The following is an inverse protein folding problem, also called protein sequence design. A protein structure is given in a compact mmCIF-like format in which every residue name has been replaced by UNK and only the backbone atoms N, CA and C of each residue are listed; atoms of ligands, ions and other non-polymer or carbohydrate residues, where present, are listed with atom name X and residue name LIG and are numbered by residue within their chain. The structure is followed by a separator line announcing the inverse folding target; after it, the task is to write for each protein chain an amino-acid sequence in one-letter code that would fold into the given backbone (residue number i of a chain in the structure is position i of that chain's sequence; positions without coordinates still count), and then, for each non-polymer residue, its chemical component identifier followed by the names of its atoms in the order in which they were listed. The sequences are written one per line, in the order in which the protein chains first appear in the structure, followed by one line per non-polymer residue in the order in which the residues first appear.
data_IF_239594487706
#
_entry.id   IF_239594487706
#
_cell.length_a   1.000
_cell.length_b   1.000
_cell.length_c   1.000
_cell.angle_alpha   90.00
_cell.angle_beta   90.00
_cell.angle_gamma   90.00
#
_symmetry.space_group_name_H-M   'P 1'
#
loop_
_entity.id
_entity.type
_entity.pdbx_description
1 polymer ?
#
# COMPACT_ATOMS: atom_id res chain seq x y z
N UNK A 1 -8.88 -4.14 -33.04
CA UNK A 1 -7.55 -4.46 -32.34
C UNK A 1 -8.22 -4.88 -31.28
N UNK A 2 -8.77 -6.23 -30.99
CA UNK A 2 -8.69 -6.63 -29.26
C UNK A 2 -7.76 -6.35 -28.84
N UNK A 3 -8.46 -4.72 -27.96
CA UNK A 3 -6.95 -4.88 -26.67
C UNK A 3 -7.54 -6.27 -25.27
N UNK A 4 -5.95 -6.44 -25.04
CA UNK A 4 -5.81 -7.52 -24.13
C UNK A 4 -6.34 -7.79 -22.89
N UNK A 5 -6.72 -6.02 -22.38
CA UNK A 5 -7.70 -5.79 -20.98
C UNK A 5 -8.70 -5.95 -21.01
N UNK A 6 -9.78 -6.47 -21.73
CA UNK A 6 -11.04 -6.73 -21.58
C UNK A 6 -11.42 -8.06 -20.55
N UNK A 7 -10.08 -8.87 -20.65
CA UNK A 7 -10.38 -9.99 -19.65
C UNK A 7 -9.46 -10.44 -18.48
N UNK A 8 -9.02 -9.22 -18.22
CA UNK A 8 -8.19 -8.86 -16.99
C UNK A 8 -8.70 -9.15 -15.94
N UNK A 9 -8.19 -9.98 -15.11
CA UNK A 9 -8.44 -10.81 -13.56
C UNK A 9 -8.08 -9.40 -13.00
N UNK A 10 -9.01 -8.53 -11.97
CA UNK A 10 -8.66 -7.38 -11.14
C UNK A 10 -8.87 -7.38 -10.11
N UNK A 11 -9.54 -8.19 -9.32
CA UNK A 11 -9.87 -8.90 -8.19
C UNK A 11 -8.65 -8.92 -7.33
N UNK A 12 -8.71 -8.47 -6.04
CA UNK A 12 -7.71 -7.79 -5.12
C UNK A 12 -7.79 -8.89 -4.17
N UNK A 13 -6.96 -9.24 -3.69
CA UNK A 13 -7.25 -10.84 -2.86
C UNK A 13 -7.50 -10.29 -1.12
N UNK A 14 -8.28 -10.68 -0.42
CA UNK A 14 -8.54 -10.20 0.66
C UNK A 14 -8.07 -11.32 1.88
N UNK A 15 -7.21 -10.68 3.00
CA UNK A 15 -7.42 -11.99 3.91
C UNK A 15 -7.87 -12.29 4.85
N UNK A 16 -8.82 -11.87 4.56
CA UNK A 16 -10.24 -12.73 5.51
C UNK A 16 -11.62 -11.54 5.91
N UNK A 17 -12.41 -11.78 6.81
CA UNK A 17 -13.43 -10.72 7.31
C UNK A 17 -12.86 -9.72 8.02
N UNK A 18 -13.14 -8.52 7.78
CA UNK A 18 -12.54 -7.24 8.39
C UNK A 18 -14.15 -6.68 9.60
N UNK A 19 -13.38 -7.22 10.45
CA UNK A 19 -14.39 -6.70 12.16
C UNK A 19 -14.17 -5.30 12.60
N UNK A 20 -12.89 -4.98 12.75
CA UNK A 20 -12.78 -3.82 13.61
C UNK A 20 -12.79 -3.11 12.88
N UNK A 21 -13.46 -1.72 13.78
CA UNK A 21 -13.74 -0.54 13.15
C UNK A 21 -12.50 0.45 12.98
N UNK A 22 -12.07 0.68 11.66
CA UNK A 22 -11.10 1.97 11.08
C UNK A 22 -11.23 3.24 11.99
N UNK A 23 -9.94 3.32 12.66
CA UNK A 23 -9.78 4.50 13.65
C UNK A 23 -9.93 5.44 12.99
N UNK A 24 -9.78 6.05 11.64
CA UNK A 24 -10.31 7.15 10.83
C UNK A 24 -11.91 7.21 10.19
N UNK A 25 -12.46 7.33 11.05
CA UNK A 25 -14.63 7.64 11.17
C UNK A 25 -14.06 8.84 11.27
N UNK A 26 -13.74 10.14 11.50
CA UNK A 26 -13.52 11.21 11.42
C UNK A 26 -12.76 12.16 10.14
N UNK A 27 -12.29 11.32 9.25
CA UNK A 27 -11.69 11.97 8.42
C UNK A 27 -12.25 13.02 7.62
N UNK A 28 -12.26 13.88 7.00
CA UNK A 28 -13.15 14.71 5.89
C UNK A 28 -13.63 14.13 5.17
N UNK A 29 -14.58 14.32 4.17
CA UNK A 29 -15.27 13.35 3.38
C UNK A 29 -14.72 13.55 1.85
N UNK A 30 -14.18 13.09 1.21
CA UNK A 30 -13.79 12.86 -0.11
C UNK A 30 -14.83 13.74 -0.84
N UNK A 31 -14.45 14.46 -1.80
CA UNK A 31 -15.19 14.77 -3.55
C UNK A 31 -16.50 14.46 -3.57
N UNK A 32 -16.88 13.47 -2.79
CA UNK A 32 -18.52 13.00 -3.28
C UNK A 32 -18.83 12.43 -2.14
N UNK A 33 -18.35 13.27 -1.18
CA UNK A 33 -19.01 13.65 0.41
C UNK A 33 -18.77 11.90 1.26
N UNK A 34 -18.17 10.86 0.87
CA UNK A 34 -18.10 9.72 1.05
C UNK A 34 -16.80 10.08 2.34
N UNK A 35 -17.14 9.61 3.24
CA UNK A 35 -15.99 9.16 4.54
C UNK A 35 -15.10 7.55 4.18
N UNK A 36 -15.77 6.66 3.41
CA UNK A 36 -15.09 5.71 3.29
C UNK A 36 -15.38 4.97 1.76
N UNK A 37 -14.83 3.88 1.36
CA UNK A 37 -15.05 3.00 0.08
C UNK A 37 -15.47 1.65 0.09
N UNK A 38 -16.52 1.99 -0.73
CA UNK A 38 -17.05 0.09 -0.90
C UNK A 38 -16.40 -0.57 -2.04
N UNK A 39 -15.66 -2.24 -1.21
CA UNK A 39 -15.16 -3.05 -1.54
C UNK A 39 -15.73 -3.11 -2.78
N UNK A 40 -17.35 -2.70 -3.30
CA UNK A 40 -17.85 -2.84 -4.48
C UNK A 40 -17.59 -2.20 -5.02
N UNK A 41 -17.14 -1.00 -5.02
CA UNK A 41 -17.17 0.24 -5.65
C UNK A 41 -15.78 0.10 -6.31
N UNK A 42 -15.67 0.36 -8.16
CA UNK A 42 -15.17 0.06 -9.29
C UNK A 42 -15.22 1.23 -9.95
N UNK A 43 -13.70 1.50 -10.34
CA UNK A 43 -13.25 2.31 -11.40
C UNK A 43 -13.18 1.44 -12.93
N UNK A 44 -13.73 1.93 -14.08
CA UNK A 44 -13.82 1.57 -15.31
C UNK A 44 -12.28 1.73 -15.90
N UNK A 45 -11.68 1.06 -16.79
CA UNK A 45 -10.73 0.76 -16.96
C UNK A 45 -10.41 1.55 -18.61
N UNK A 46 -11.39 1.09 -19.21
CA UNK A 46 -11.66 2.31 -20.47
C UNK A 46 -13.25 3.31 -20.09
N UNK A 47 -12.69 4.00 -20.80
CA UNK A 47 -13.76 5.20 -20.73
C UNK A 47 -14.41 5.64 -21.78
N UNK A 48 -13.87 5.44 -23.38
CA UNK A 48 -14.17 5.09 -24.50
C UNK A 48 -15.87 5.14 -24.27
N UNK A 49 -16.84 5.89 -24.88
CA UNK A 49 -18.16 5.64 -24.45
C UNK A 49 -18.98 4.78 -25.84
N UNK A 50 -18.42 4.64 -26.71
CA UNK A 50 -18.99 4.06 -27.92
C UNK A 50 -18.65 2.38 -27.62
N UNK A 51 -17.57 1.73 -27.47
CA UNK A 51 -17.10 0.91 -27.14
C UNK A 51 -17.74 0.39 -25.53
N UNK A 52 -17.54 1.37 -24.74
CA UNK A 52 -18.76 0.69 -23.32
C UNK A 52 -20.47 0.83 -23.97
N UNK A 53 -20.84 1.26 -24.83
CA UNK A 53 -22.30 1.02 -25.19
C UNK A 53 -22.26 -0.25 -25.50
N UNK A 54 -21.21 -0.41 -26.48
CA UNK A 54 -21.30 -2.16 -27.32
C UNK A 54 -21.29 -3.27 -26.44
N UNK A 55 -20.38 -3.10 -25.14
CA UNK A 55 -20.12 -3.92 -24.48
C UNK A 55 -21.59 -3.88 -23.37
N UNK A 56 -21.70 -2.85 -23.28
CA UNK A 56 -23.55 -3.06 -22.31
C UNK A 56 -24.55 -3.54 -23.00
N UNK A 57 -24.36 -3.20 -24.23
CA UNK A 57 -25.57 -3.87 -25.46
C UNK A 57 -25.45 -5.37 -25.71
N UNK A 58 -24.29 -5.83 -25.65
CA UNK A 58 -23.73 -7.18 -25.38
C UNK A 58 -23.99 -8.12 -24.35
N UNK A 59 -24.53 -7.14 -22.79
CA UNK A 59 -24.57 -8.12 -21.33
C UNK A 59 -23.15 -8.41 -20.89
N UNK A 60 -21.82 -7.60 -21.63
CA UNK A 60 -20.75 -7.89 -21.03
C UNK A 60 -20.68 -7.42 -19.75
N UNK A 61 -19.17 -8.51 -18.73
CA UNK A 61 -18.88 -7.17 -17.76
C UNK A 61 -17.99 -5.79 -17.88
N UNK A 62 -17.98 -5.00 -17.33
CA UNK A 62 -17.32 -3.79 -17.58
C UNK A 62 -16.08 -4.19 -16.74
N UNK A 63 -14.62 -3.99 -17.87
CA UNK A 63 -13.38 -4.19 -17.20
C UNK A 63 -13.63 -2.33 -15.93
N UNK A 64 -12.76 -3.21 -14.90
CA UNK A 64 -12.98 -2.36 -14.35
C UNK A 64 -11.61 -2.73 -12.97
N UNK A 65 -10.68 -1.59 -12.22
CA UNK A 65 -10.25 -1.91 -11.18
C UNK A 65 -11.44 -1.64 -10.14
N UNK A 66 -10.42 -1.95 -8.48
CA UNK A 66 -11.08 -2.13 -7.17
C UNK A 66 -10.78 -0.33 -6.58
N UNK A 67 -11.61 0.44 -6.33
CA UNK A 67 -10.88 1.68 -5.80
C UNK A 67 -10.59 1.45 -4.41
N UNK A 68 -9.14 2.16 -4.81
CA UNK A 68 -8.30 1.87 -3.34
C UNK A 68 -9.07 3.18 -2.60
N UNK A 69 -8.69 3.14 -1.53
CA UNK A 69 -9.47 3.78 0.17
C UNK A 69 -9.62 3.65 0.97
N UNK A 70 -9.84 4.60 2.30
CA UNK A 70 -10.17 3.65 3.63
C UNK A 70 -11.15 3.35 3.66
N UNK A 71 -11.33 1.80 4.42
CA UNK A 71 -12.16 1.01 4.84
C UNK A 71 -13.20 0.94 5.90
N UNK A 72 -14.43 1.54 6.56
CA UNK A 72 -14.91 1.32 7.77
C UNK A 72 -14.40 0.58 8.28
N UNK A 73 -14.38 -0.98 7.84
CA UNK A 73 -13.88 -1.73 8.64
C UNK A 73 -12.39 -2.21 8.39
N UNK A 74 -11.76 -2.53 8.96
CA UNK A 74 -10.38 -3.15 8.78
C UNK A 74 -9.74 -4.79 9.34
N UNK A 75 -9.29 -5.13 9.09
CA UNK A 75 -8.83 -6.59 9.37
C UNK A 75 -7.80 -7.04 10.42
N UNK A 76 -6.57 -5.68 10.76
CA UNK A 76 -5.81 -6.02 11.73
C UNK A 76 -5.91 -5.14 12.88
N UNK A 77 -5.74 -5.30 14.02
CA UNK A 77 -6.07 -4.98 15.33
C UNK A 77 -4.50 -3.62 14.79
N UNK A 78 -4.66 -2.22 14.87
CA UNK A 78 -3.44 -1.54 14.81
C UNK A 78 -2.71 -1.60 16.42
N UNK A 79 -3.86 -1.85 17.18
CA UNK A 79 -2.77 -2.19 18.32
C UNK A 79 -1.35 -3.07 19.09
N UNK A 80 -1.77 -4.21 18.06
CA UNK A 80 -1.02 -5.44 17.85
C UNK A 80 0.02 -4.86 16.60
N UNK A 81 -0.33 -4.52 15.68
CA UNK A 81 0.32 -4.30 14.22
C UNK A 81 2.18 -4.27 14.58
N UNK A 82 2.21 -4.95 13.54
CA UNK A 82 3.64 -4.53 13.64
C UNK A 82 4.59 -4.45 11.85
N UNK A 83 4.18 -3.06 11.64
CA UNK A 83 4.35 -2.68 10.17
C UNK A 83 6.19 -2.71 9.65
N UNK A 84 6.44 -3.58 8.45
CA UNK A 84 7.95 -3.06 8.18
C UNK A 84 8.02 -2.63 6.91
N UNK A 85 8.81 -1.62 6.80
CA UNK A 85 9.07 -0.84 5.23
C UNK A 85 10.33 -0.84 4.70
N UNK A 86 10.20 -0.95 3.52
CA UNK A 86 11.35 -1.15 2.72
C UNK A 86 11.05 -0.67 1.29
N UNK A 87 12.33 -0.09 1.18
CA UNK A 87 12.53 0.28 -0.61
C UNK A 87 13.65 -0.63 -1.16
N UNK A 88 13.26 -0.64 -2.35
CA UNK A 88 13.66 -2.31 -3.18
C UNK A 88 14.02 -1.21 -4.26
N UNK A 89 15.10 -2.15 -5.38
CA UNK A 89 15.65 -1.56 -6.88
C UNK A 89 16.23 -0.40 -6.97
N UNK A 90 16.32 0.64 -8.13
CA UNK A 90 16.21 2.05 -8.49
C UNK A 90 15.59 2.90 -7.36
N UNK A 91 16.72 4.18 -7.22
CA UNK A 91 16.06 5.21 -6.51
C UNK A 91 15.73 6.40 -7.83
N UNK A 92 14.06 6.77 -7.41
CA UNK A 92 13.58 7.23 -7.82
C UNK A 92 12.97 8.71 -6.89
N UNK A 93 12.85 9.95 -7.47
CA UNK A 93 12.76 11.25 -6.65
C UNK A 93 11.21 10.71 -5.84
N UNK A 94 11.21 11.37 -4.50
CA UNK A 94 9.64 11.19 -3.82
C UNK A 94 9.76 10.05 -3.14
N UNK A 95 10.68 8.78 -2.65
CA UNK A 95 10.77 8.28 -2.33
C UNK A 95 10.73 8.26 -0.63
N UNK A 96 11.11 9.38 -0.34
CA UNK A 96 11.62 10.01 0.98
C UNK A 96 9.69 10.27 1.22
N UNK A 97 8.69 10.97 0.40
CA UNK A 97 7.70 11.45 1.02
C UNK A 97 7.09 10.29 1.42
N UNK A 98 7.12 9.33 0.48
CA UNK A 98 6.46 8.06 0.74
C UNK A 98 6.48 7.56 1.79
N UNK A 99 7.63 7.13 2.15
CA UNK A 99 8.14 6.90 3.56
C UNK A 99 7.77 7.70 4.94
N UNK A 100 7.57 9.23 4.49
CA UNK A 100 7.24 9.94 5.49
C UNK A 100 5.34 9.75 5.55
N UNK A 101 4.92 9.92 4.58
CA UNK A 101 3.41 9.56 4.74
C UNK A 101 2.50 8.11 5.03
N UNK A 102 3.57 6.80 4.59
CA UNK A 102 3.33 5.85 5.49
C UNK A 102 3.30 5.83 6.57
N UNK A 103 4.02 6.08 7.29
CA UNK A 103 4.94 6.44 8.58
C UNK A 103 3.85 7.55 9.55
N UNK A 104 3.33 8.39 8.69
CA UNK A 104 2.76 9.61 9.88
C UNK A 104 0.86 8.98 9.84
N UNK A 105 1.08 8.03 8.42
CA UNK A 105 -0.59 7.74 8.38
C UNK A 105 -0.57 6.60 9.58
N UNK A 106 0.45 5.70 9.41
CA UNK A 106 0.58 4.49 10.10
C UNK A 106 0.05 4.87 11.61
N UNK A 107 1.04 6.63 12.29
CA UNK A 107 1.00 6.46 13.65
C UNK A 107 -0.55 7.26 14.06
N UNK A 108 -0.61 8.58 13.17
CA UNK A 108 -1.50 9.63 13.58
C UNK A 108 -3.14 9.07 13.14
N UNK A 109 -3.14 8.29 11.82
CA UNK A 109 -4.32 7.81 11.62
C UNK A 109 -4.87 6.48 12.09
N UNK A 110 -3.96 5.87 11.88
CA UNK A 110 -4.53 4.31 12.65
C UNK A 110 -3.86 4.00 13.80
N UNK A 111 -2.73 4.94 14.69
CA UNK A 111 -2.68 4.89 15.85
C UNK A 111 -1.24 3.52 16.18
N UNK A 112 -0.96 2.89 15.11
CA UNK A 112 0.00 1.84 15.15
C UNK A 112 1.51 2.94 15.18
N UNK A 113 2.53 1.98 16.80
CA UNK A 113 3.42 2.14 17.42
C UNK A 113 4.73 1.48 16.79
N UNK A 114 4.42 0.32 16.13
CA UNK A 114 5.45 -0.03 15.56
C UNK A 114 5.58 -0.23 13.85
N UNK A 115 6.43 0.57 13.85
CA UNK A 115 6.70 0.69 12.62
C UNK A 115 8.42 0.34 12.58
N UNK A 116 8.84 0.02 11.56
CA UNK A 116 10.20 -0.40 11.30
C UNK A 116 10.36 -0.41 9.93
N UNK A 117 11.45 0.42 9.94
CA UNK A 117 12.66 0.62 8.57
C UNK A 117 13.50 -0.36 8.49
N UNK A 118 13.55 -1.35 7.00
CA UNK A 118 14.36 -2.08 6.41
C UNK A 118 14.90 -1.67 5.60
N UNK A 119 16.53 -1.77 6.07
CA UNK A 119 17.48 -1.13 5.22
C UNK A 119 18.04 -1.58 4.18
N UNK A 120 18.23 -0.87 3.18
CA UNK A 120 19.20 -1.55 1.71
C UNK A 120 18.67 -2.63 1.32
N UNK A 121 17.18 -2.41 0.58
CA UNK A 121 16.53 -3.36 0.04
C UNK A 121 15.98 -4.64 0.82
N UNK A 122 15.64 -6.10 -0.20
CA UNK A 122 15.86 -6.99 0.65
C UNK A 122 17.29 -7.49 1.35
N UNK A 123 18.43 -7.36 1.26
CA UNK A 123 19.18 -7.33 2.33
C UNK A 123 19.35 -7.31 3.13
N UNK A 124 18.31 -6.22 4.11
CA UNK A 124 18.03 -5.29 5.35
C UNK A 124 17.20 -6.58 6.03
N UNK A 125 16.81 -7.79 5.52
CA UNK A 125 15.87 -8.50 6.15
C UNK A 125 17.16 -10.03 6.64
N UNK A 126 18.43 -10.03 5.92
CA UNK A 126 19.14 -10.86 5.40
C UNK A 126 20.39 -10.76 6.57
N UNK A 127 20.21 -11.78 7.89
CA UNK A 127 20.92 -11.26 9.22
C UNK A 127 22.27 -11.40 8.45
N UNK A 128 23.18 -12.17 7.49
CA UNK A 128 24.25 -12.71 6.99
C UNK A 128 25.09 -11.03 7.05
N UNK A 129 23.88 -10.28 6.36
CA UNK A 129 24.20 -8.31 5.89
C UNK A 129 24.33 -7.50 6.99
N UNK A 130 24.27 -8.24 8.45
CA UNK A 130 23.87 -7.26 9.91
C UNK A 130 23.35 -5.85 9.36
N UNK A 131 22.64 -5.57 8.67
CA UNK A 131 21.82 -4.32 8.62
C UNK A 131 21.03 -4.45 9.80
N UNK A 132 21.00 -2.64 10.90
CA UNK A 132 20.27 -2.48 11.58
C UNK A 132 19.21 -2.07 11.21
N UNK A 133 17.99 -2.86 12.11
CA UNK A 133 16.26 -2.44 11.43
C UNK A 133 16.50 -1.10 12.41
N UNK A 134 15.94 0.16 11.81
CA UNK A 134 15.30 1.43 12.14
C UNK A 134 14.21 1.66 12.36
N UNK A 135 13.70 2.05 14.08
CA UNK A 135 12.28 2.32 14.10
C UNK A 135 12.16 3.64 13.26
N UNK A 136 10.72 3.36 13.12
CA UNK A 136 10.04 4.86 12.27
C UNK A 136 8.91 5.34 12.89
N UNK A 137 9.73 6.70 13.66
CA UNK A 137 8.55 7.49 14.49
C UNK A 137 8.48 9.00 13.68
N UNK A 138 7.53 9.15 13.95
CA UNK A 138 6.57 10.82 13.40
C UNK A 138 8.05 11.70 13.36
N UNK A 139 9.46 11.28 14.37
CA UNK A 139 10.46 12.36 14.62
C UNK A 139 11.64 12.15 13.58
N UNK A 140 11.32 10.45 13.46
CA UNK A 140 12.87 10.29 12.46
C UNK A 140 12.18 10.24 11.10
N UNK A 141 11.06 10.42 10.86
CA UNK A 141 10.75 10.86 9.44
C UNK A 141 10.89 12.51 9.03
N UNK A 142 10.81 13.10 9.92
CA UNK A 142 10.32 14.82 9.99
C UNK A 142 10.98 15.20 8.80
N UNK A 143 12.34 15.08 8.92
CA UNK A 143 13.17 15.91 7.51
C UNK A 143 13.66 15.30 6.55
N UNK A 144 13.20 13.96 6.26
CA UNK A 144 13.57 12.90 5.23
C UNK A 144 13.43 13.34 3.91
N UNK A 145 12.33 14.43 3.61
CA UNK A 145 11.51 14.64 2.42
C UNK A 145 12.41 15.33 1.82
N UNK A 146 13.38 16.11 2.50
CA UNK A 146 13.88 17.42 2.22
C UNK A 146 15.64 16.54 1.62
N UNK A 147 15.84 15.18 1.21
CA UNK A 147 16.48 14.54 1.42
C UNK A 147 16.39 13.63 -0.23
N UNK A 148 17.42 13.41 -0.82
CA UNK A 148 17.33 13.09 -2.48
C UNK A 148 17.74 11.28 -1.71
N UNK A 149 17.41 10.62 -3.18
CA UNK A 149 17.16 8.89 -2.26
C UNK A 149 16.22 8.48 -1.53
N UNK A 150 17.10 7.57 -0.93
CA UNK A 150 15.88 6.57 0.05
C UNK A 150 16.65 6.64 1.32
N UNK A 151 15.99 7.01 2.40
CA UNK A 151 16.31 7.03 4.12
C UNK A 151 16.62 5.77 4.46
N UNK A 152 15.54 5.03 3.84
CA UNK A 152 16.33 3.36 4.18
C UNK A 152 17.49 3.06 3.40
N UNK A 153 17.54 4.03 2.13
CA UNK A 153 18.54 2.85 1.31
C UNK A 153 17.75 1.97 0.85
N UNK A 154 18.40 1.71 -0.77
CA UNK A 154 17.72 0.33 -1.57
C UNK A 154 19.26 -0.97 -1.85
N UNK A 155 18.81 -2.01 -2.77
CA UNK A 155 19.76 -2.64 -3.09
C UNK A 155 18.60 -3.76 -4.74
N UNK A 156 19.60 -4.04 -5.31
CA UNK A 156 19.32 -4.44 -5.97
C UNK A 156 19.49 -6.13 -6.08
N UNK A 157 18.74 -7.34 -6.94
CA UNK A 157 18.74 -8.94 -6.48
C UNK A 157 17.65 -9.43 -5.36
N UNK A 158 17.35 -10.67 -5.80
CA UNK A 158 16.44 -11.14 -4.95
C UNK A 158 17.26 -11.34 -3.74
N UNK A 159 16.65 -12.21 -2.82
CA UNK A 159 17.36 -12.66 -1.87
C UNK A 159 16.16 -13.77 -1.37
N UNK A 160 17.05 -14.94 -0.22
CA UNK A 160 16.35 -16.11 -0.05
C UNK A 160 15.05 -15.93 0.82
N UNK A 161 13.88 -16.38 0.17
CA UNK A 161 12.54 -15.98 0.55
C UNK A 161 12.43 -16.53 2.28
N UNK A 162 12.89 -17.92 2.67
CA UNK A 162 12.63 -18.43 4.01
C UNK A 162 13.82 -17.52 4.92
N UNK A 163 14.46 -17.54 4.60
CA UNK A 163 15.47 -16.18 5.28
C UNK A 163 14.59 -14.32 5.55
N UNK A 164 13.89 -14.08 4.74
CA UNK A 164 13.07 -12.92 4.74
C UNK A 164 11.81 -13.48 5.74
N UNK A 165 10.82 -14.12 5.55
CA UNK A 165 10.17 -14.90 6.37
C UNK A 165 9.84 -14.88 7.77
N UNK A 166 11.46 -15.81 7.73
CA UNK A 166 12.31 -15.84 9.09
C UNK A 166 12.43 -14.25 10.07
N UNK A 167 12.70 -13.53 9.47
CA UNK A 167 12.83 -12.19 10.00
C UNK A 167 11.41 -11.73 10.32
N UNK A 168 10.50 -11.38 9.37
CA UNK A 168 9.25 -11.10 9.48
C UNK A 168 8.29 -11.94 10.92
N UNK A 169 8.78 -12.53 11.18
CA UNK A 169 8.24 -13.74 12.31
C UNK A 169 8.46 -13.25 13.69
#
# INVERSE_FOLDING_TARGET
MDYEYDKMNTEVQSRGEPKIESPIQKWEKDYHGRDFVSDSTRVLIDVDASRLEAMIREGETLPSFELAGPRSKIYFDPSKLKCALVTCGGLCPGLNGIIRSIVLQLFFGYGVRNVYGIRYGLQGFIPKYGHKVIELTPEAVTNIIRKGGSFLGSSRGPQNIDEIIDCLE
#
